data_IF_369966069133
#
_entry.id   IF_369966069133
#
_cell.length_a   1.000
_cell.length_b   1.000
_cell.length_c   1.000
_cell.angle_alpha   90.00
_cell.angle_beta   90.00
_cell.angle_gamma   90.00
#
_symmetry.space_group_name_H-M   'P 1'
#
loop_
_entity.id
_entity.type
_entity.pdbx_description
1 polymer ?
#
# COMPACT_ATOMS: atom_id res chain seq x y z
N UNK A 1 -24.36 -9.18 -6.07
CA UNK A 1 -23.66 -7.81 -5.48
C UNK A 1 -23.45 -7.45 -7.35
N UNK A 2 -23.03 -5.93 -7.51
CA UNK A 2 -23.22 -5.04 -8.44
C UNK A 2 -21.63 -4.49 -8.17
N UNK A 3 -20.38 -4.97 -8.33
CA UNK A 3 -19.42 -4.71 -8.08
C UNK A 3 -18.95 -3.10 -9.16
N UNK A 4 -19.47 -3.22 -10.35
CA UNK A 4 -19.19 -2.10 -11.45
C UNK A 4 -20.12 -1.08 -11.14
N UNK A 5 -21.28 -0.90 -10.50
CA UNK A 5 -22.04 -0.52 -10.32
C UNK A 5 -21.79 0.85 -9.38
N UNK A 6 -22.47 2.26 -9.54
CA UNK A 6 -22.29 3.45 -8.66
C UNK A 6 -23.44 2.81 -7.06
N UNK A 7 -22.90 3.30 -6.31
CA UNK A 7 -23.82 3.26 -4.93
C UNK A 7 -25.00 3.17 -5.45
N UNK A 8 -25.63 4.27 -6.06
CA UNK A 8 -27.22 4.00 -6.13
C UNK A 8 -27.82 2.46 -7.00
N UNK A 9 -27.20 2.58 -8.48
CA UNK A 9 -27.48 1.48 -8.95
C UNK A 9 -27.37 -0.12 -7.93
N UNK A 10 -26.47 -0.13 -7.02
CA UNK A 10 -25.83 -1.42 -6.46
C UNK A 10 -26.59 -1.56 -5.47
N UNK A 11 -27.29 -0.52 -4.73
CA UNK A 11 -28.48 -0.54 -3.81
C UNK A 11 -29.38 -0.75 -4.20
N UNK A 12 -30.49 -0.38 -5.29
CA UNK A 12 -31.32 -0.69 -5.95
C UNK A 12 -32.65 0.23 -5.46
N UNK A 13 -32.21 0.57 -3.90
CA UNK A 13 -33.63 1.72 -3.85
C UNK A 13 -32.63 2.98 -3.09
N UNK A 14 -33.87 3.70 -3.16
CA UNK A 14 -33.91 4.94 -2.53
C UNK A 14 -33.25 4.63 -1.01
N UNK A 15 -34.18 4.34 -0.11
CA UNK A 15 -34.17 4.00 1.21
C UNK A 15 -32.78 3.35 1.56
N UNK A 16 -32.33 2.35 0.57
CA UNK A 16 -31.03 1.29 0.71
C UNK A 16 -29.46 2.80 0.43
N UNK A 17 -30.33 3.18 -0.99
CA UNK A 17 -29.17 4.54 -0.99
C UNK A 17 -28.94 5.76 0.13
N UNK A 18 -29.85 5.77 0.69
CA UNK A 18 -30.08 7.21 1.62
C UNK A 18 -29.28 6.26 3.00
N UNK A 19 -29.30 5.21 3.12
CA UNK A 19 -28.84 4.53 4.26
C UNK A 19 -26.92 3.84 4.02
N UNK A 20 -26.54 3.52 2.40
CA UNK A 20 -25.21 3.62 2.71
C UNK A 20 -24.17 5.10 2.21
N UNK A 21 -25.26 6.12 2.15
CA UNK A 21 -24.35 7.23 2.37
C UNK A 21 -24.20 7.75 4.13
N UNK A 22 -25.42 7.71 4.19
CA UNK A 22 -25.77 7.68 5.48
C UNK A 22 -24.48 7.14 6.89
N UNK A 23 -23.81 5.62 6.24
CA UNK A 23 -23.11 5.12 6.59
C UNK A 23 -21.87 5.63 6.11
N UNK A 24 -21.36 6.33 4.88
CA UNK A 24 -20.21 6.26 5.00
C UNK A 24 -19.95 8.15 5.49
N UNK A 25 -20.96 8.68 5.79
CA UNK A 25 -20.72 10.15 6.41
C UNK A 25 -20.78 10.42 7.81
N UNK A 26 -21.03 8.68 8.32
CA UNK A 26 -21.32 8.45 9.96
C UNK A 26 -19.45 8.63 10.51
N UNK A 27 -19.51 9.76 11.49
CA UNK A 27 -18.02 9.96 11.84
C UNK A 27 -17.27 8.57 12.79
N UNK A 28 -17.88 8.01 13.33
CA UNK A 28 -17.86 6.67 13.69
C UNK A 28 -17.27 5.70 12.55
N UNK A 29 -17.35 5.30 11.38
CA UNK A 29 -17.03 4.85 10.24
C UNK A 29 -15.91 5.02 9.48
N UNK A 30 -14.87 4.78 10.33
CA UNK A 30 -13.49 4.85 9.45
C UNK A 30 -13.52 3.93 8.54
N UNK A 31 -12.26 3.75 7.72
CA UNK A 31 -11.08 3.11 6.71
C UNK A 31 -11.04 2.28 7.60
N UNK A 32 -10.01 2.18 8.55
CA UNK A 32 -9.80 1.08 9.14
C UNK A 32 -10.56 -0.17 10.08
N UNK A 33 -11.74 0.72 10.54
CA UNK A 33 -12.85 -0.06 10.69
C UNK A 33 -13.40 -0.80 9.75
N UNK A 34 -13.63 -0.16 8.52
CA UNK A 34 -14.51 -1.39 7.76
C UNK A 34 -13.61 -2.09 7.00
N UNK A 35 -11.83 -2.38 7.24
CA UNK A 35 -11.42 -2.73 7.06
C UNK A 35 -11.08 -4.17 7.43
N UNK A 36 -10.90 -3.97 8.58
CA UNK A 36 -10.86 -4.74 9.69
C UNK A 36 -11.10 -6.27 9.76
N UNK A 37 -12.40 -6.58 9.54
CA UNK A 37 -13.05 -7.76 8.93
C UNK A 37 -12.13 -8.33 7.83
N UNK A 38 -12.04 -7.78 7.03
CA UNK A 38 -11.48 -7.82 5.85
C UNK A 38 -10.18 -8.71 6.15
N UNK A 39 -9.30 -7.79 6.53
CA UNK A 39 -7.87 -8.05 7.18
C UNK A 39 -7.77 -9.33 7.97
N UNK A 40 -8.49 -9.58 8.65
CA UNK A 40 -8.20 -10.75 9.70
C UNK A 40 -8.82 -12.05 8.97
N UNK A 41 -9.89 -11.72 8.21
CA UNK A 41 -9.80 -13.03 7.09
C UNK A 41 -9.59 -13.25 5.60
N UNK A 42 -8.36 -12.45 5.58
CA UNK A 42 -7.03 -12.16 5.06
C UNK A 42 -5.91 -13.45 5.74
N UNK A 43 -5.63 -12.64 6.65
CA UNK A 43 -4.54 -13.68 7.80
C UNK A 43 -5.23 -14.83 7.98
N UNK A 44 -6.50 -15.12 8.02
CA UNK A 44 -6.69 -16.49 8.54
C UNK A 44 -7.03 -17.10 7.35
N UNK A 45 -6.70 -17.11 5.70
CA UNK A 45 -6.32 -17.77 4.09
C UNK A 45 -5.09 -17.65 4.34
N UNK A 46 -4.14 -16.56 4.72
CA UNK A 46 -2.42 -16.98 4.71
C UNK A 46 -2.46 -18.07 5.72
N UNK A 47 -2.81 -18.29 6.87
CA UNK A 47 -2.64 -19.04 7.58
C UNK A 47 -2.47 -20.62 7.09
N UNK A 48 -3.13 -20.65 6.45
CA UNK A 48 -3.63 -22.01 5.63
C UNK A 48 -2.11 -22.34 4.60
N UNK A 49 -1.39 -21.61 4.20
CA UNK A 49 -0.66 -21.57 2.43
C UNK A 49 0.80 -21.71 3.72
N UNK A 50 1.83 -22.42 2.73
CA UNK A 50 3.32 -22.28 3.56
C UNK A 50 3.95 -21.10 2.84
N UNK A 51 3.55 -20.85 1.60
CA UNK A 51 4.38 -19.15 1.57
C UNK A 51 3.40 -18.94 0.99
N UNK A 52 3.33 -17.10 1.14
CA UNK A 52 2.59 -16.07 0.41
C UNK A 52 3.54 -15.11 0.07
N UNK A 53 3.05 -14.59 -1.00
CA UNK A 53 3.96 -13.07 -1.39
C UNK A 53 2.62 -11.96 -0.94
N UNK A 54 3.29 -11.11 -0.33
CA UNK A 54 3.13 -10.07 0.05
C UNK A 54 3.07 -8.98 -1.21
N UNK A 55 2.45 -8.64 -2.06
CA UNK A 55 2.99 -7.95 -3.00
C UNK A 55 2.40 -6.20 -3.21
N UNK A 56 3.26 -5.61 -2.67
CA UNK A 56 2.61 -3.99 -2.87
C UNK A 56 2.83 -2.83 -4.08
N UNK A 57 2.24 -2.37 -4.40
CA UNK A 57 2.06 -1.65 -5.20
C UNK A 57 1.55 -0.21 -4.93
N UNK A 58 2.00 0.91 -5.93
CA UNK A 58 1.25 2.32 -5.46
C UNK A 58 0.42 3.09 -6.74
N UNK A 59 -0.68 3.02 -6.91
CA UNK A 59 -1.69 3.69 -8.07
C UNK A 59 -1.89 5.13 -6.67
N UNK A 60 -2.62 5.53 -8.31
CA UNK A 60 -3.37 7.05 -7.77
C UNK A 60 -4.98 7.53 -8.58
N UNK A 61 -5.65 7.72 -7.48
CA UNK A 61 -7.21 7.95 -7.82
C UNK A 61 -7.29 9.68 -8.07
N UNK A 62 -7.77 9.34 -9.48
CA UNK A 62 -7.65 11.25 -10.35
C UNK A 62 -9.23 11.31 -9.64
N UNK A 63 -8.88 12.70 -9.36
CA UNK A 63 -10.32 13.10 -8.67
C UNK A 63 -10.40 14.83 -10.07
N UNK A 64 -9.60 14.98 -10.43
CA UNK A 64 -9.69 16.06 -11.30
C UNK A 64 -10.95 16.73 -12.22
N UNK A 65 -12.06 15.86 -12.97
CA UNK A 65 -13.00 15.61 -12.86
C UNK A 65 -14.33 16.05 -12.00
N UNK A 66 -13.93 16.20 -10.85
CA UNK A 66 -14.34 16.36 -9.30
C UNK A 66 -14.53 17.45 -8.83
N UNK A 67 -14.62 18.66 -9.23
CA UNK A 67 -14.42 19.86 -8.96
C UNK A 67 -14.75 20.27 -7.27
N UNK A 68 -15.81 19.49 -6.78
CA UNK A 68 -16.39 19.26 -5.54
C UNK A 68 -15.26 19.29 -4.68
N UNK A 69 -14.46 18.18 -5.11
CA UNK A 69 -14.08 17.19 -3.86
C UNK A 69 -12.80 17.99 -3.16
N UNK A 70 -12.64 17.80 -1.85
CA UNK A 70 -11.71 18.71 -0.97
C UNK A 70 -10.36 17.70 -0.78
N UNK A 71 -9.98 18.65 -0.19
CA UNK A 71 -8.69 17.73 0.22
C UNK A 71 -8.09 16.38 -0.80
N UNK A 72 -8.12 17.10 -2.00
CA UNK A 72 -6.69 16.45 -2.90
C UNK A 72 -5.66 17.08 -3.01
N UNK A 73 -4.38 15.79 -3.20
CA UNK A 73 -3.21 17.12 -3.62
C UNK A 73 -2.80 16.75 -5.21
N UNK A 74 -1.78 16.81 -5.65
CA UNK A 74 -1.54 16.58 -6.65
C UNK A 74 -0.60 15.20 -7.08
N UNK A 75 -1.25 15.00 -8.09
CA UNK A 75 -1.16 12.94 -8.66
C UNK A 75 -0.37 13.29 -9.66
N UNK A 76 0.32 13.84 -9.90
CA UNK A 76 0.96 14.23 -11.51
C UNK A 76 1.97 15.61 -11.71
N UNK A 77 2.66 15.61 -12.59
CA UNK A 77 3.50 16.60 -12.46
C UNK A 77 2.86 18.41 -12.25
N UNK A 78 2.98 19.09 -12.22
CA UNK A 78 2.53 20.82 -11.99
C UNK A 78 2.11 20.82 -13.00
N UNK A 79 3.06 21.10 -14.31
CA UNK A 79 2.00 21.46 -15.25
C UNK A 79 0.83 20.39 -15.71
N UNK A 80 1.03 19.16 -15.58
CA UNK A 80 -0.55 18.45 -16.01
C UNK A 80 -1.70 18.70 -15.13
N UNK A 81 -1.33 19.75 -13.49
CA UNK A 81 -2.71 20.20 -12.81
C UNK A 81 -3.78 18.37 -12.50
N UNK A 82 -2.95 18.04 -12.39
CA UNK A 82 -3.99 16.47 -11.96
C UNK A 82 -4.03 16.44 -10.67
N UNK A 83 -4.96 16.34 -10.25
CA UNK A 83 -5.80 16.30 -8.43
C UNK A 83 -6.44 15.10 -7.78
N UNK A 84 -5.93 14.27 -6.98
CA UNK A 84 -6.40 13.23 -6.64
C UNK A 84 -5.41 12.59 -5.21
N UNK A 85 -5.74 11.28 -4.91
CA UNK A 85 -5.02 10.86 -3.80
C UNK A 85 -3.95 9.75 -4.35
N UNK A 86 -2.85 9.42 -3.69
CA UNK A 86 -2.06 8.41 -3.68
C UNK A 86 -2.59 7.15 -2.92
N UNK A 87 -2.38 6.00 -3.30
CA UNK A 87 -2.78 4.25 -3.11
C UNK A 87 -1.75 3.73 -2.57
N UNK A 88 -1.37 3.32 -1.87
CA UNK A 88 -0.35 2.43 -1.36
C UNK A 88 -1.23 0.84 -1.06
N UNK A 89 -0.73 -0.49 -1.57
CA UNK A 89 -1.42 -1.20 -0.92
C UNK A 89 -0.79 -2.41 -1.02
N UNK A 90 -1.06 -3.47 -0.02
CA UNK A 90 -0.23 -4.60 0.40
C UNK A 90 -1.12 -6.03 -0.27
N UNK A 91 -1.38 -6.34 -0.93
CA UNK A 91 -2.26 -7.32 -1.38
C UNK A 91 -1.79 -8.62 -1.55
N UNK A 92 -1.78 -9.86 -1.21
CA UNK A 92 -1.21 -11.19 -0.66
C UNK A 92 -1.98 -12.48 -1.93
N UNK A 93 -1.51 -12.82 -2.09
CA UNK A 93 -1.04 -14.29 -3.23
C UNK A 93 -0.58 -15.55 -2.34
N UNK A 94 -1.53 -16.64 -2.89
CA UNK A 94 -0.56 -18.09 -2.78
C UNK A 94 0.71 -18.52 -4.16
N UNK A 95 1.14 -18.98 -3.74
CA UNK A 95 2.11 -19.47 -5.02
C UNK A 95 1.87 -19.67 -6.76
N UNK A 96 0.40 -19.97 -6.24
CA UNK A 96 -0.36 -20.57 -7.87
C UNK A 96 -0.63 -19.03 -8.15
N UNK A 97 -0.71 -17.79 -7.69
CA UNK A 97 -1.19 -16.32 -8.13
C UNK A 97 -3.08 -16.29 -7.34
N UNK A 98 -3.53 -17.33 -6.84
CA UNK A 98 -4.57 -17.06 -6.52
C UNK A 98 -4.37 -15.79 -5.17
N UNK A 99 -5.63 -14.66 -5.66
CA UNK A 99 -5.25 -13.29 -4.44
C UNK A 99 -5.94 -14.03 -2.93
N UNK A 100 -5.50 -13.82 -2.09
CA UNK A 100 -5.79 -14.25 -0.61
C UNK A 100 -6.48 -13.11 0.12
N UNK A 101 -6.46 -11.82 -0.43
CA UNK A 101 -6.81 -10.40 0.09
C UNK A 101 -5.78 -9.36 0.69
N UNK A 102 -6.51 -8.17 0.87
CA UNK A 102 -6.11 -7.30 0.98
C UNK A 102 -4.84 -7.10 2.47
N UNK A 103 -4.20 -6.80 3.19
CA UNK A 103 -3.87 -6.51 4.09
C UNK A 103 -3.21 -5.69 4.52
N UNK A 104 -2.67 -4.22 4.28
CA UNK A 104 -3.04 -3.30 4.17
C UNK A 104 -2.92 -1.82 2.88
N UNK A 105 -3.61 -0.84 3.24
CA UNK A 105 -4.17 0.36 2.62
C UNK A 105 -3.86 1.62 2.94
N UNK A 106 -3.09 2.34 2.91
CA UNK A 106 -2.16 3.79 2.90
C UNK A 106 -3.15 4.76 1.82
N UNK A 107 -3.52 5.87 2.36
CA UNK A 107 -4.53 6.51 1.54
C UNK A 107 -3.77 7.80 1.76
N UNK A 108 -3.50 8.83 1.07
CA UNK A 108 -2.98 10.19 1.58
C UNK A 108 -3.21 11.07 -0.08
N UNK A 109 -3.56 12.88 0.37
CA UNK A 109 -3.25 13.64 -0.68
C UNK A 109 -1.89 14.13 -0.38
N UNK A 110 -0.74 14.59 -1.33
CA UNK A 110 0.11 15.13 -1.16
C UNK A 110 0.20 16.61 -1.06
N UNK A 111 0.66 17.30 0.17
CA UNK A 111 0.50 18.25 0.24
C UNK A 111 1.20 19.21 -0.60
N UNK A 112 0.61 20.08 -1.04
CA UNK A 112 0.53 21.28 -1.93
C UNK A 112 1.96 22.21 -1.93
N UNK A 113 2.48 22.04 -0.75
CA UNK A 113 3.38 23.37 -0.34
C UNK A 113 4.71 22.09 -0.79
N UNK A 114 4.88 20.94 -0.39
CA UNK A 114 6.02 20.20 -0.61
C UNK A 114 5.80 19.85 -2.24
N UNK A 115 5.50 20.26 -3.05
CA UNK A 115 5.64 20.15 -4.13
C UNK A 115 6.81 20.64 -4.65
N UNK A 116 7.60 20.09 -5.32
CA UNK A 116 9.23 20.69 -5.88
C UNK A 116 10.20 20.76 -5.43
N UNK A 117 9.64 20.69 -3.67
CA UNK A 117 11.08 20.40 -2.87
C UNK A 117 12.02 19.18 -3.14
N UNK A 118 11.51 18.15 -4.19
CA UNK A 118 12.27 17.50 -4.36
C UNK A 118 13.68 17.00 -4.60
N UNK A 119 14.37 18.47 -4.40
CA UNK A 119 16.22 18.40 -4.25
C UNK A 119 16.19 18.66 -2.64
N UNK A 120 15.52 18.56 -1.87
CA UNK A 120 15.63 18.51 -0.27
C UNK A 120 15.29 17.07 -0.08
N UNK A 121 14.77 16.17 -0.75
CA UNK A 121 14.78 14.95 -0.50
C UNK A 121 15.96 14.14 0.10
N UNK A 122 16.80 14.68 -0.07
CA UNK A 122 18.51 13.71 0.45
C UNK A 122 18.40 14.52 1.63
N UNK A 123 18.29 15.40 2.60
CA UNK A 123 18.13 15.77 3.44
C UNK A 123 16.85 15.30 4.95
N UNK A 124 15.75 14.59 3.97
CA UNK A 124 15.33 14.18 5.35
C UNK A 124 15.08 12.69 5.41
N UNK A 125 14.99 12.69 6.10
CA UNK A 125 14.90 11.01 6.79
C UNK A 125 13.27 10.32 6.49
N UNK A 126 13.72 8.99 6.52
CA UNK A 126 13.00 8.23 5.64
C UNK A 126 11.40 8.50 6.29
N UNK A 127 11.26 8.35 7.72
CA UNK A 127 9.74 8.98 8.07
C UNK A 127 8.82 10.24 7.39
N UNK A 128 9.79 10.84 6.77
CA UNK A 128 9.23 12.44 6.15
C UNK A 128 8.74 11.94 4.57
N UNK A 129 9.33 10.72 4.31
CA UNK A 129 9.55 10.76 2.98
C UNK A 129 8.60 9.63 2.57
N UNK A 130 7.59 9.70 1.15
CA UNK A 130 6.86 9.65 1.11
C UNK A 130 7.35 7.83 0.44
N UNK A 131 8.38 7.27 0.44
CA UNK A 131 9.27 5.89 0.18
C UNK A 131 8.89 5.40 1.36
N UNK A 132 8.68 5.79 2.70
CA UNK A 132 8.38 5.36 4.40
C UNK A 132 6.83 4.48 4.02
N UNK A 133 6.19 4.76 2.95
CA UNK A 133 5.26 3.72 2.52
C UNK A 133 5.65 2.05 2.68
N UNK A 134 7.09 1.63 1.75
CA UNK A 134 7.21 0.66 1.71
C UNK A 134 7.88 -0.02 3.18
N UNK A 135 8.38 0.97 3.94
CA UNK A 135 8.53 0.15 5.34
C UNK A 135 7.37 0.05 6.21
N UNK A 136 6.38 0.78 6.06
CA UNK A 136 5.08 0.96 6.76
C UNK A 136 4.40 -0.57 6.44
N UNK A 137 4.36 -0.75 4.77
CA UNK A 137 3.33 -2.09 4.59
C UNK A 137 4.60 -2.93 5.39
N UNK A 138 6.05 -3.03 4.78
CA UNK A 138 6.64 -4.07 5.31
C UNK A 138 6.40 -4.80 7.12
N UNK A 139 6.18 -3.77 7.92
CA UNK A 139 5.73 -3.84 9.03
C UNK A 139 4.72 -4.26 9.78
N UNK A 140 3.39 -4.38 8.47
CA UNK A 140 2.04 -4.54 8.54
C UNK A 140 2.47 -6.27 7.76
N UNK A 141 3.47 -6.80 7.45
CA UNK A 141 3.82 -8.08 6.90
C UNK A 141 4.55 -8.56 7.74
N UNK A 142 5.55 -8.08 8.50
CA UNK A 142 5.63 -8.62 9.88
C UNK A 142 5.14 -8.77 10.50
N UNK A 143 3.91 -8.03 11.32
CA UNK A 143 3.07 -8.59 11.99
C UNK A 143 2.18 -9.81 11.82
N UNK A 144 1.69 -10.04 10.09
CA UNK A 144 0.90 -11.31 9.71
C UNK A 144 2.19 -12.05 9.80
N UNK A 145 3.35 -12.12 9.73
CA UNK A 145 4.26 -13.16 9.39
C UNK A 145 4.49 -13.60 11.23
N UNK A 146 4.09 -13.02 12.01
CA UNK A 146 3.93 -13.34 13.54
C UNK A 146 3.44 -13.77 13.60
N UNK A 147 1.75 -13.54 13.24
CA UNK A 147 0.57 -14.32 13.23
C UNK A 147 0.12 -15.82 12.48
N UNK A 148 1.44 -15.97 11.85
CA UNK A 148 1.17 -17.01 10.95
C UNK A 148 2.91 -17.70 10.79
N UNK A 149 3.29 -18.01 12.23
CA UNK A 149 4.89 -18.45 12.16
C UNK A 149 5.14 -19.69 10.99
N UNK A 150 3.97 -20.66 10.79
CA UNK A 150 4.08 -21.32 9.73
C UNK A 150 4.58 -21.23 8.46
N UNK A 151 3.61 -20.02 7.98
CA UNK A 151 3.67 -19.67 6.84
C UNK A 151 5.19 -19.03 5.97
N UNK A 152 5.84 -18.89 5.45
CA UNK A 152 6.55 -17.71 4.95
C UNK A 152 5.83 -16.95 3.89
N UNK A 153 6.31 -15.44 4.73
CA UNK A 153 5.91 -13.83 4.01
C UNK A 153 6.94 -13.45 3.07
N UNK A 154 6.21 -13.37 2.23
CA UNK A 154 7.09 -12.74 0.84
C UNK A 154 7.08 -11.75 1.03
N UNK A 155 7.74 -10.09 1.18
CA UNK A 155 7.28 -8.92 0.67
C UNK A 155 7.59 -8.93 -0.62
N UNK A 156 6.73 -8.22 -1.18
CA UNK A 156 7.16 -7.86 -3.14
C UNK A 156 7.66 -6.63 -3.44
N UNK A 157 8.28 -5.86 -3.77
CA UNK A 157 8.16 -4.65 -4.39
C UNK A 157 8.83 -4.43 -5.73
N UNK A 158 8.54 -3.67 -6.54
CA UNK A 158 8.92 -2.67 -7.37
C UNK A 158 10.21 -2.23 -7.31
N UNK A 159 10.83 -1.74 -8.67
CA UNK A 159 11.80 -0.42 -8.39
C UNK A 159 11.42 0.78 -7.73
N UNK A 160 10.74 1.18 -7.07
CA UNK A 160 10.48 2.40 -6.03
C UNK A 160 10.96 1.15 -4.99
N UNK A 161 10.47 0.44 -4.24
CA UNK A 161 10.96 -0.94 -3.14
C UNK A 161 12.64 -0.58 -3.28
N UNK A 162 13.32 -0.54 -4.27
CA UNK A 162 14.81 -0.94 -4.02
C UNK A 162 15.82 0.75 -2.95
N UNK A 163 14.87 0.50 -1.62
CA UNK A 163 15.62 1.64 -0.92
C UNK A 163 16.53 0.71 0.46
N UNK A 164 17.95 1.07 0.86
CA UNK A 164 18.94 0.93 1.73
C UNK A 164 17.93 0.24 2.88
N UNK A 165 16.91 1.55 3.45
CA UNK A 165 16.28 1.34 4.76
C UNK A 165 15.12 0.41 4.71
N UNK A 166 14.83 -0.64 4.14
CA UNK A 166 13.75 -1.11 3.89
C UNK A 166 14.51 -2.93 3.73
N UNK A 167 15.91 -2.73 2.79
CA UNK A 167 16.84 -3.72 3.08
C UNK A 167 17.29 -4.18 4.44
N UNK A 168 18.01 -3.25 4.71
CA UNK A 168 18.26 -2.60 6.75
C UNK A 168 16.91 -3.72 7.54
N UNK A 169 15.58 -3.12 7.45
CA UNK A 169 14.77 -3.58 7.76
C UNK A 169 14.69 -4.97 8.10
N UNK A 170 14.85 -5.31 6.62
CA UNK A 170 14.44 -7.01 6.41
C UNK A 170 15.80 -8.08 6.90
N UNK A 171 16.55 -7.76 6.89
CA UNK A 171 17.45 -8.19 7.54
C UNK A 171 17.22 -7.94 9.01
N UNK A 172 17.08 -7.13 9.69
CA UNK A 172 17.31 -6.80 11.05
C UNK A 172 17.15 -7.81 12.29
N UNK A 173 16.11 -8.75 11.42
CA UNK A 173 15.79 -10.23 12.43
C UNK A 173 15.60 -11.40 11.37
N UNK A 174 15.97 -12.76 11.71
CA UNK A 174 15.70 -13.30 10.99
C UNK A 174 14.32 -13.78 11.09
N UNK A 175 13.12 -13.77 11.72
CA UNK A 175 12.33 -13.62 11.75
C UNK A 175 11.37 -13.11 11.21
N UNK A 176 11.86 -12.09 10.41
CA UNK A 176 11.36 -11.10 9.37
C UNK A 176 10.98 -11.74 8.27
N UNK A 177 9.44 -11.60 7.55
CA UNK A 177 9.19 -11.58 5.86
C UNK A 177 10.64 -11.54 5.13
N UNK A 178 10.57 -12.36 4.46
CA UNK A 178 11.52 -12.29 3.03
C UNK A 178 11.17 -11.26 2.10
N UNK A 179 12.11 -11.07 1.81
CA UNK A 179 11.77 -9.41 0.54
C UNK A 179 12.40 -10.11 -0.45
N UNK A 180 11.89 -9.25 -1.29
CA UNK A 180 11.96 -9.53 -2.75
C UNK A 180 11.73 -8.11 -3.50
N UNK A 181 12.77 -7.70 -3.83
CA UNK A 181 12.47 -6.33 -5.12
C UNK A 181 13.56 -6.07 -6.19
N UNK A 182 12.69 -5.48 -7.01
CA UNK A 182 13.30 -5.34 -8.24
C UNK A 182 14.36 -4.73 -8.55
N UNK A 183 15.69 -4.65 -8.68
CA UNK A 183 16.50 -3.67 -8.60
C UNK A 183 16.55 -2.39 -9.36
N UNK A 184 16.73 -1.16 -8.82
CA UNK A 184 16.71 -0.03 -9.49
C UNK A 184 18.27 0.34 -9.64
N UNK A 185 19.20 0.53 -9.00
CA UNK A 185 20.21 0.60 -8.43
C UNK A 185 21.38 -0.37 -8.71
N UNK A 186 22.38 0.10 -9.78
CA UNK A 186 23.39 -0.96 -9.60
C UNK A 186 24.18 -0.93 -8.73
N UNK A 187 23.74 -1.47 -7.47
CA UNK A 187 25.00 -1.69 -6.17
C UNK A 187 26.13 -2.49 -5.64
N UNK A 188 27.02 -1.85 -5.42
CA UNK A 188 28.24 -2.75 -5.32
C UNK A 188 28.36 -3.79 -4.18
N UNK A 189 28.55 -4.73 -4.59
CA UNK A 189 28.06 -6.22 -3.95
C UNK A 189 29.41 -6.55 -2.07
N UNK A 190 28.78 -6.75 -1.43
CA UNK A 190 29.64 -6.61 0.16
C UNK A 190 30.80 -7.49 -0.19
N UNK A 191 31.15 -8.48 -0.92
CA UNK A 191 32.11 -8.93 -1.29
C UNK A 191 33.63 -8.16 -2.54
N UNK A 192 32.98 -7.32 -2.39
CA UNK A 192 34.08 -6.43 -3.21
C UNK A 192 33.92 -6.81 -4.71
N UNK A 193 33.43 -7.92 -5.06
CA UNK A 193 33.61 -8.45 -5.93
C UNK A 193 32.77 -8.01 -7.50
N UNK A 194 31.77 -7.35 -7.15
CA UNK A 194 31.72 -6.74 -8.27
C UNK A 194 30.31 -5.61 -7.99
N UNK A 195 29.24 -5.28 -9.06
CA UNK A 195 28.34 -4.92 -8.68
C UNK A 195 27.44 -5.89 -9.03
N UNK A 196 25.78 -5.36 -8.47
CA UNK A 196 24.23 -6.23 -8.70
C UNK A 196 24.32 -6.37 -10.54
N UNK A 197 24.40 -5.63 -11.52
CA UNK A 197 24.51 -6.02 -12.73
C UNK A 197 25.42 -5.02 -13.68
#
# INVERSE_FOLDING_TARGET
SRPQSNIPQACGSRAKTKAAYRFLECKSTTMEKIQKSHYEATVNRIGKEKIVLAVQDTTTLNYSTHPATADLGLIGSKAGGLVGLIVHDTMTFNVEGTPLGVIDVQCWARDPEDFGKKHLRHKLRIEQKESNKWLKSFHVATEVQRRCPETTVVSVGDREADIYELFHLALSKAENPKLLVRAEHNRLLVDGQGHLY
#
